data_IF_504006262683
#
_entry.id   IF_504006262683
#
_cell.length_a   1.000
_cell.length_b   1.000
_cell.length_c   1.000
_cell.angle_alpha   90.00
_cell.angle_beta   90.00
_cell.angle_gamma   90.00
#
_symmetry.space_group_name_H-M   'P 1'
#
loop_
_entity.id
_entity.type
_entity.pdbx_description
1 polymer ?
#
# COMPACT_ATOMS: atom_id res chain seq x y z
N UNK A 1 10.36 3.05 -10.38
CA UNK A 1 11.27 2.09 -9.32
C UNK A 1 12.86 2.65 -9.08
N UNK A 2 13.49 3.22 -10.16
CA UNK A 2 14.74 3.09 -10.00
C UNK A 2 14.97 4.80 -8.99
N UNK A 3 13.68 5.32 -8.74
CA UNK A 3 14.46 7.04 -8.08
C UNK A 3 14.09 6.81 -6.50
N UNK A 4 12.87 5.85 -6.38
CA UNK A 4 12.95 5.31 -4.59
C UNK A 4 14.09 4.97 -3.81
N UNK A 5 14.77 4.18 -4.24
CA UNK A 5 16.01 3.72 -3.59
C UNK A 5 17.15 4.41 -3.63
N UNK A 6 17.32 5.55 -4.31
CA UNK A 6 17.87 6.60 -4.61
C UNK A 6 17.52 7.72 -3.81
N UNK A 7 16.38 7.76 -3.81
CA UNK A 7 15.80 9.04 -2.50
C UNK A 7 15.55 8.77 -1.44
N UNK A 8 15.16 6.96 -1.30
CA UNK A 8 15.74 7.12 0.60
C UNK A 8 17.43 6.90 1.04
N UNK A 9 17.97 6.51 0.34
CA UNK A 9 19.56 6.73 0.34
C UNK A 9 19.64 8.14 0.87
N UNK A 10 19.22 8.92 -0.11
CA UNK A 10 19.65 10.47 0.45
C UNK A 10 19.03 11.05 1.42
N UNK A 11 17.70 11.15 2.06
CA UNK A 11 16.81 11.65 2.34
C UNK A 11 16.19 10.66 3.75
N UNK A 12 16.62 9.50 3.37
CA UNK A 12 15.69 8.71 4.54
C UNK A 12 14.79 7.84 4.14
N UNK A 13 14.18 6.58 5.15
CA UNK A 13 13.24 6.26 4.84
C UNK A 13 12.01 6.36 5.70
N UNK A 14 11.93 7.29 6.84
CA UNK A 14 11.41 7.65 7.53
C UNK A 14 10.74 9.60 6.73
N UNK A 15 11.94 10.32 6.39
CA UNK A 15 11.35 11.34 5.67
C UNK A 15 10.20 11.19 4.61
N UNK A 16 10.42 10.21 3.52
CA UNK A 16 9.90 9.47 2.05
C UNK A 16 8.87 9.16 2.80
N UNK A 17 8.68 8.26 3.68
CA UNK A 17 7.03 7.45 4.11
C UNK A 17 6.35 8.61 4.71
N UNK A 18 6.89 9.90 5.66
CA UNK A 18 5.65 11.03 5.70
C UNK A 18 4.93 11.42 4.42
N UNK A 19 5.97 11.82 3.58
CA UNK A 19 5.86 12.61 2.56
C UNK A 19 4.94 11.97 1.60
N UNK A 20 5.66 10.84 0.99
CA UNK A 20 4.62 9.93 0.13
C UNK A 20 3.71 9.73 1.03
N UNK A 21 3.21 9.43 1.97
CA UNK A 21 1.59 9.37 2.97
C UNK A 21 0.90 10.57 2.53
N UNK A 22 1.04 11.82 2.71
CA UNK A 22 0.49 13.06 2.15
C UNK A 22 0.37 13.01 0.58
N UNK A 23 1.58 12.79 -0.20
CA UNK A 23 1.31 12.52 -1.27
C UNK A 23 -0.20 11.68 -1.75
N UNK A 24 0.19 9.95 -1.23
CA UNK A 24 -1.12 9.27 -1.39
C UNK A 24 -2.31 9.85 -1.28
N UNK A 25 -2.53 10.65 0.31
CA UNK A 25 -3.75 11.49 0.93
C UNK A 25 -4.07 12.09 0.18
N UNK A 26 -3.39 13.14 -1.01
CA UNK A 26 -4.14 14.35 -1.24
C UNK A 26 -4.65 13.41 -2.73
N UNK A 27 -3.41 12.51 -3.18
CA UNK A 27 -4.39 11.97 -4.68
C UNK A 27 -5.65 10.79 -4.40
N UNK A 28 -6.05 10.74 -3.46
CA UNK A 28 -7.02 10.11 -3.05
C UNK A 28 -7.91 10.89 -2.90
N UNK A 29 -7.75 12.04 -2.29
CA UNK A 29 -8.62 12.94 -2.37
C UNK A 29 -8.72 13.73 -3.12
N UNK A 30 -8.21 14.03 -4.28
CA UNK A 30 -8.65 14.49 -5.38
C UNK A 30 -9.35 13.35 -6.44
N UNK A 31 -9.20 12.60 -6.29
CA UNK A 31 -10.18 11.34 -6.62
C UNK A 31 -11.61 11.27 -6.54
N UNK A 32 -11.85 11.22 -5.02
CA UNK A 32 -12.96 11.56 -4.00
C UNK A 32 -14.01 12.72 -4.39
N UNK A 33 -13.31 14.00 -4.62
CA UNK A 33 -13.78 15.05 -4.57
C UNK A 33 -14.30 15.92 -5.91
N UNK A 34 -13.66 15.05 -7.03
CA UNK A 34 -13.39 15.19 -8.47
C UNK A 34 -13.88 14.64 -9.59
N UNK A 35 -15.38 15.59 -10.14
CA UNK A 35 -16.08 15.09 -11.21
C UNK A 35 -15.45 15.57 -12.22
N UNK A 36 -14.33 16.36 -12.24
CA UNK A 36 -13.71 16.21 -13.92
C UNK A 36 -12.40 14.97 -14.10
N UNK A 37 -12.96 14.39 -15.44
CA UNK A 37 -11.74 13.39 -15.47
C UNK A 37 -10.66 13.77 -15.60
N UNK A 38 -10.17 15.01 -15.89
CA UNK A 38 -8.46 15.23 -15.98
C UNK A 38 -8.26 15.08 -14.30
N UNK A 39 -8.76 15.32 -13.70
CA UNK A 39 -8.62 16.00 -12.34
C UNK A 39 -8.24 14.85 -11.63
N UNK A 40 -9.29 13.86 -12.02
CA UNK A 40 -9.04 12.06 -11.01
C UNK A 40 -8.34 11.39 -12.08
N UNK A 41 -7.85 11.52 -13.22
CA UNK A 41 -6.76 10.94 -14.01
C UNK A 41 -5.33 11.72 -13.13
N UNK A 42 -5.45 13.43 -12.85
CA UNK A 42 -4.33 12.89 -12.11
C UNK A 42 -4.11 12.41 -10.51
N UNK A 43 -4.94 12.29 -9.82
CA UNK A 43 -5.72 12.34 -8.47
C UNK A 43 -5.08 10.64 -8.41
N UNK A 44 -5.30 9.76 -9.54
CA UNK A 44 -4.47 8.44 -9.88
C UNK A 44 -3.20 8.48 -9.66
N UNK A 45 -2.83 9.22 -10.85
CA UNK A 45 -0.92 9.48 -10.95
C UNK A 45 -0.43 9.62 -9.57
N UNK A 46 -0.79 10.52 -9.26
CA UNK A 46 -0.36 11.49 -7.55
C UNK A 46 -0.20 10.21 -6.54
N UNK A 47 -2.03 9.86 -6.73
CA UNK A 47 -1.95 8.60 -5.44
C UNK A 47 -1.16 7.20 -5.91
N UNK A 48 -0.20 6.79 -7.32
CA UNK A 48 0.17 6.01 -7.47
C UNK A 48 1.70 6.21 -7.11
N UNK A 49 2.36 7.73 -7.33
CA UNK A 49 3.52 7.92 -7.22
C UNK A 49 3.67 7.49 -5.85
N UNK A 50 2.44 8.45 -4.82
CA UNK A 50 2.46 7.90 -3.61
C UNK A 50 2.66 6.48 -2.92
N UNK A 51 1.74 5.46 -3.35
CA UNK A 51 1.87 4.22 -2.58
C UNK A 51 3.08 3.16 -3.19
N UNK A 52 3.40 3.93 -4.27
CA UNK A 52 4.54 3.07 -4.88
C UNK A 52 5.79 3.29 -4.03
N UNK A 53 6.31 5.15 -3.79
CA UNK A 53 7.20 5.00 -2.67
C UNK A 53 7.06 4.83 -1.28
N UNK A 54 5.76 4.80 -1.21
CA UNK A 54 5.26 4.41 0.44
C UNK A 54 5.56 3.06 0.59
N UNK A 55 5.71 2.10 -0.48
CA UNK A 55 5.72 0.95 -0.42
C UNK A 55 7.29 0.38 -0.23
N UNK A 56 7.82 0.99 -1.33
CA UNK A 56 9.50 0.93 -1.14
C UNK A 56 10.01 1.60 0.42
N UNK A 57 9.46 2.44 1.31
CA UNK A 57 10.20 2.73 1.89
C UNK A 57 9.66 2.19 3.33
N UNK A 58 8.16 1.85 3.71
CA UNK A 58 8.06 0.77 4.66
C UNK A 58 8.62 -0.50 4.36
N UNK A 59 8.72 -1.20 3.37
CA UNK A 59 9.76 -2.39 3.28
C UNK A 59 11.24 -2.10 3.66
N UNK A 60 11.89 -0.82 3.33
CA UNK A 60 12.94 -0.66 3.87
C UNK A 60 13.10 -0.64 5.36
N UNK A 61 12.26 0.12 6.12
CA UNK A 61 11.90 -0.26 7.50
C UNK A 61 11.96 -1.56 8.17
N UNK A 62 10.60 -2.42 7.11
CA UNK A 62 10.92 -3.50 7.62
C UNK A 62 12.23 -4.45 7.57
N UNK A 63 12.72 -4.39 7.12
CA UNK A 63 14.40 -4.84 6.66
C UNK A 63 15.20 -4.44 7.88
N UNK A 64 15.17 -3.06 8.10
CA UNK A 64 15.92 -2.43 9.15
C UNK A 64 15.72 -3.30 10.66
N UNK A 65 14.45 -3.09 10.78
CA UNK A 65 13.48 -3.82 11.83
C UNK A 65 14.34 -5.07 11.90
N UNK A 66 14.43 -6.00 11.64
CA UNK A 66 14.81 -7.91 10.96
C UNK A 66 15.79 -7.69 11.49
N UNK A 67 16.83 -6.65 10.67
CA UNK A 67 18.52 -6.35 10.62
C UNK A 67 18.58 -6.70 12.39
N UNK A 68 17.42 -5.76 12.81
CA UNK A 68 18.54 -5.47 14.26
C UNK A 68 17.55 -5.78 15.74
N UNK A 69 16.16 -6.60 15.38
CA UNK A 69 16.02 -7.31 16.38
C UNK A 69 16.35 -8.90 15.63
N UNK A 70 16.56 -9.28 14.99
CA UNK A 70 17.30 -11.02 14.10
C UNK A 70 16.13 -11.64 14.36
N UNK A 71 14.74 -10.86 14.03
CA UNK A 71 13.45 -11.86 13.97
C UNK A 71 12.99 -11.61 12.49
N UNK A 72 12.44 -12.59 12.16
CA UNK A 72 11.61 -12.82 10.60
C UNK A 72 10.13 -11.96 11.40
N UNK A 73 10.19 -10.61 10.58
CA UNK A 73 8.72 -10.11 10.72
C UNK A 73 8.14 -9.57 9.60
N UNK A 74 8.82 -9.77 8.47
CA UNK A 74 8.18 -9.26 7.14
C UNK A 74 6.24 -10.01 7.05
N UNK A 75 6.30 -11.15 6.99
CA UNK A 75 5.41 -11.17 7.33
C UNK A 75 3.85 -11.25 7.96
N UNK A 76 4.69 -10.39 9.34
CA UNK A 76 3.21 -9.90 10.29
C UNK A 76 3.40 -8.49 10.08
N UNK A 77 4.21 -7.74 8.67
CA UNK A 77 3.91 -6.64 8.43
C UNK A 77 2.90 -6.66 7.09
N UNK A 78 3.22 -8.19 6.33
CA UNK A 78 1.69 -7.73 5.41
C UNK A 78 0.89 -8.47 5.95
N UNK A 79 0.60 -9.47 6.94
CA UNK A 79 -0.49 -9.74 7.51
C UNK A 79 -1.22 -7.90 7.98
N UNK A 80 -0.51 -7.01 8.87
CA UNK A 80 -1.03 -5.91 8.99
C UNK A 80 -1.76 -5.29 8.49
N UNK A 81 -0.64 -5.35 6.77
CA UNK A 81 -1.41 -4.45 6.08
C UNK A 81 -2.91 -5.02 5.11
N UNK A 82 -3.11 -6.77 5.48
CA UNK A 82 -4.35 -7.62 5.01
C UNK A 82 -5.43 -6.81 5.81
N UNK A 83 -4.98 -6.24 7.20
CA UNK A 83 -6.16 -6.36 8.73
C UNK A 83 -6.11 -4.90 8.23
N UNK A 84 -5.40 -3.91 7.91
CA UNK A 84 -5.59 -2.38 7.19
C UNK A 84 -7.09 -2.26 6.28
N UNK A 85 -6.72 -3.69 5.05
CA UNK A 85 -7.84 -3.49 4.05
C UNK A 85 -9.49 -3.99 4.66
N UNK A 86 -8.78 -5.08 5.43
CA UNK A 86 -10.66 -5.65 6.58
C UNK A 86 -11.13 -4.41 6.84
N UNK A 87 -10.44 -3.47 7.81
CA UNK A 87 -10.91 -2.09 8.85
C UNK A 87 -11.31 -1.00 7.21
N UNK A 88 -10.51 -1.25 5.95
CA UNK A 88 -10.87 -0.41 5.42
C UNK A 88 -12.25 -0.59 4.05
N UNK A 89 -12.39 -1.84 4.20
CA UNK A 89 -13.49 -2.51 3.63
C UNK A 89 -14.66 -2.37 4.64
N UNK A 90 -14.99 -2.73 5.86
CA UNK A 90 -15.74 -2.08 6.77
C UNK A 90 -16.21 -1.08 6.95
N UNK A 91 -15.32 0.11 7.19
CA UNK A 91 -15.74 1.45 7.02
C UNK A 91 -16.23 1.95 5.67
N UNK A 92 -15.82 1.61 4.51
CA UNK A 92 -16.06 1.46 3.31
C UNK A 92 -17.73 1.53 3.18
N UNK A 93 -17.82 -0.04 3.42
CA UNK A 93 -19.52 -0.73 3.63
C UNK A 93 -20.11 0.63 4.42
N UNK A 94 -20.20 1.18 6.07
CA UNK A 94 -20.64 1.50 6.48
C UNK A 94 -21.01 3.11 6.02
N UNK A 95 -20.24 3.46 4.86
CA UNK A 95 -20.03 5.01 4.45
C UNK A 95 -21.00 4.78 3.22
N UNK A 96 -20.91 3.73 2.77
CA UNK A 96 -22.21 3.18 1.65
C UNK A 96 -23.20 3.08 1.98
N UNK A 97 -23.86 2.40 3.45
CA UNK A 97 -24.72 1.95 3.43
C UNK A 97 -25.44 3.52 4.02
N UNK A 98 -24.83 4.20 4.53
CA UNK A 98 -24.96 5.50 5.16
C UNK A 98 -25.24 7.01 3.96
N UNK A 99 -25.20 6.26 2.38
CA UNK A 99 -25.05 7.00 1.50
C UNK A 99 -23.78 8.12 1.50
N UNK A 100 -23.24 8.80 2.28
CA UNK A 100 -22.12 9.42 1.90
C UNK A 100 -21.69 9.19 1.02
N UNK A 101 -20.79 10.25 0.49
CA UNK A 101 -20.44 10.67 -0.94
C UNK A 101 -18.55 9.91 -0.68
N UNK A 102 -18.05 8.97 -1.95
CA UNK A 102 -16.59 8.62 -1.62
C UNK A 102 -15.55 9.63 -1.54
N UNK A 103 -15.90 11.31 -1.85
CA UNK A 103 -15.31 12.04 -1.18
C UNK A 103 -14.59 12.46 0.57
N UNK A 104 -16.01 12.00 1.13
CA UNK A 104 -16.13 11.98 2.47
C UNK A 104 -15.81 10.79 3.22
N UNK A 105 -15.65 9.73 2.34
CA UNK A 105 -14.88 8.41 2.41
C UNK A 105 -13.16 8.16 2.91
N UNK A 106 -13.15 8.99 1.73
CA UNK A 106 -11.84 9.36 1.35
C UNK A 106 -11.03 9.64 2.27
N UNK A 107 -11.45 10.72 2.38
CA UNK A 107 -11.09 12.00 3.24
C UNK A 107 -10.76 11.39 5.02
N UNK A 108 -12.20 10.71 5.14
CA UNK A 108 -12.19 9.90 6.13
C UNK A 108 -11.11 8.53 6.83
N UNK A 109 -10.59 8.34 6.02
CA UNK A 109 -9.49 7.23 5.68
C UNK A 109 -8.05 7.81 5.75
N UNK A 110 -7.96 9.10 4.82
CA UNK A 110 -6.65 10.09 4.62
C UNK A 110 -6.24 10.75 5.89
N UNK A 111 -7.00 11.54 6.61
CA UNK A 111 -6.43 12.27 8.03
C UNK A 111 -5.98 11.20 8.52
N UNK A 112 -6.58 10.05 9.07
CA UNK A 112 -6.20 9.17 10.13
C UNK A 112 -4.20 8.90 9.63
N UNK A 113 -4.60 8.48 8.67
CA UNK A 113 -3.32 7.51 8.04
C UNK A 113 -2.09 8.67 8.08
N UNK A 114 -2.66 10.33 7.73
CA UNK A 114 -1.79 11.22 7.44
C UNK A 114 -0.96 11.23 8.99
N UNK A 115 -2.11 11.65 9.98
CA UNK A 115 -1.71 11.97 11.55
C UNK A 115 -1.16 10.96 11.92
N UNK A 116 -1.30 10.02 11.70
CA UNK A 116 -0.84 8.73 12.63
C UNK A 116 0.61 8.27 11.54
N UNK A 117 0.87 8.58 10.57
CA UNK A 117 2.09 8.54 10.05
C UNK A 117 3.17 9.48 10.50
N UNK A 118 2.79 10.80 10.43
CA UNK A 118 3.42 11.57 10.98
C UNK A 118 3.96 11.83 12.68
N UNK A 119 2.90 11.14 13.91
CA UNK A 119 2.68 11.05 14.97
C UNK A 119 4.10 9.83 15.25
N UNK A 120 3.37 8.65 14.39
CA UNK A 120 4.06 7.35 14.90
C UNK A 120 6.05 7.44 14.25
N UNK A 121 6.33 8.59 13.15
CA UNK A 121 7.15 8.54 12.69
C UNK A 121 8.67 8.81 13.22
N UNK A 122 8.57 8.92 14.58
CA UNK A 122 9.39 9.03 15.56
C UNK A 122 9.79 7.66 16.35
N UNK A 123 9.09 6.61 15.95
CA UNK A 123 9.86 5.38 16.39
C UNK A 123 10.08 4.46 14.82
N UNK A 124 10.23 4.86 13.82
CA UNK A 124 11.16 4.64 13.10
C UNK A 124 12.66 4.86 13.11
N UNK A 125 12.80 3.28 12.60
CA UNK A 125 14.34 3.28 13.01
C UNK A 125 15.15 4.06 11.87
N UNK A 126 16.46 4.90 12.43
CA UNK A 126 17.44 5.71 11.57
C UNK A 126 18.09 4.75 10.74
N UNK A 127 17.81 5.21 9.79
CA UNK A 127 18.92 4.67 8.70
C UNK A 127 20.41 4.89 9.04
N UNK A 128 21.02 4.43 9.48
CA UNK A 128 22.90 4.21 9.76
C UNK A 128 23.10 4.30 7.98
N UNK A 129 23.89 5.72 7.76
CA UNK A 129 24.82 5.62 6.70
C UNK A 129 25.48 4.67 6.68
N UNK A 130 25.28 3.40 6.04
CA UNK A 130 26.18 2.41 5.45
C UNK A 130 27.59 3.11 4.68
N UNK A 131 28.18 3.23 5.75
CA UNK A 131 29.63 4.09 5.05
C UNK A 131 30.10 3.42 3.82
N UNK A 132 30.28 4.36 3.03
CA UNK A 132 30.34 3.84 1.18
C UNK A 132 31.70 2.71 0.97
N UNK A 133 31.57 1.81 2.22
CA UNK A 133 32.93 0.51 1.70
C UNK A 133 32.21 -0.83 1.32
N UNK A 134 30.70 -0.75 1.05
CA UNK A 134 30.73 -1.84 0.30
C UNK A 134 30.51 -0.96 -0.69
N UNK A 135 31.67 -1.23 -1.60
CA UNK A 135 31.84 -0.77 -3.18
C UNK A 135 30.68 -1.81 -3.93
N UNK A 136 29.67 -1.03 -4.49
CA UNK A 136 28.87 -1.93 -4.95
C UNK A 136 29.64 -2.53 -6.21
N UNK A 137 29.99 -3.89 -6.02
CA UNK A 137 30.77 -4.75 -7.09
C UNK A 137 29.50 -4.80 -8.44
N UNK A 138 29.32 -4.10 -9.49
CA UNK A 138 28.36 -4.17 -10.40
C UNK A 138 28.84 -5.50 -11.14
N UNK A 139 28.83 -6.86 -10.68
CA UNK A 139 28.70 -7.66 -11.00
C UNK A 139 26.88 -7.86 -11.86
N UNK A 140 27.34 -7.96 -12.76
CA UNK A 140 26.07 -8.28 -14.05
C UNK A 140 26.03 -9.50 -13.71
N UNK A 141 25.33 -10.12 -12.66
CA UNK A 141 24.76 -11.58 -12.30
C UNK A 141 23.59 -11.68 -13.43
N UNK A 142 23.85 -13.06 -13.95
CA UNK A 142 22.40 -13.81 -14.50
C UNK A 142 21.45 -13.69 -13.65
N UNK A 143 20.07 -13.41 -14.17
CA UNK A 143 18.90 -13.55 -13.22
C UNK A 143 18.90 -15.37 -12.79
N UNK A 144 19.11 -15.62 -11.96
CA UNK A 144 18.53 -17.36 -11.62
C UNK A 144 17.20 -17.55 -12.28
N UNK A 145 17.35 -18.69 -13.18
CA UNK A 145 15.79 -20.04 -13.58
C UNK A 145 15.20 -19.57 -12.00
N UNK A 146 15.17 -19.82 -11.13
CA UNK A 146 14.52 -19.26 -9.85
C UNK A 146 13.99 -18.17 -9.71
N UNK A 147 14.63 -17.00 -9.89
CA UNK A 147 13.87 -15.65 -9.32
C UNK A 147 12.94 -15.48 -10.20
N UNK A 148 13.34 -15.75 -11.68
CA UNK A 148 12.40 -15.86 -12.98
C UNK A 148 10.90 -16.44 -12.60
N UNK A 149 11.21 -17.80 -11.91
CA UNK A 149 9.86 -18.62 -12.10
C UNK A 149 9.21 -17.60 -10.66
N UNK A 150 9.68 -17.45 -9.47
CA UNK A 150 8.96 -16.58 -7.94
C UNK A 150 8.76 -15.26 -8.92
N UNK A 151 9.66 -14.51 -9.79
CA UNK A 151 8.46 -13.32 -10.47
C UNK A 151 7.21 -13.72 -11.13
N UNK A 152 7.10 -14.91 -12.07
CA UNK A 152 5.98 -15.41 -12.47
C UNK A 152 4.97 -16.02 -11.40
N UNK A 153 5.00 -15.96 -10.08
CA UNK A 153 4.02 -16.79 -9.44
C UNK A 153 3.62 -15.45 -8.88
N UNK A 154 4.48 -14.61 -8.16
CA UNK A 154 3.92 -13.48 -7.72
C UNK A 154 2.96 -12.39 -8.86
N UNK A 155 3.79 -12.14 -9.96
CA UNK A 155 2.79 -11.71 -10.82
C UNK A 155 1.21 -12.09 -11.10
N UNK A 156 1.53 -13.51 -10.78
CA UNK A 156 -0.01 -14.30 -11.24
C UNK A 156 -0.99 -13.95 -9.96
N UNK A 157 -0.50 -14.19 -8.69
CA UNK A 157 -0.69 -14.13 -7.82
C UNK A 157 -1.42 -12.59 -7.27
N UNK A 158 -0.69 -11.49 -7.40
CA UNK A 158 -1.13 -10.18 -7.76
C UNK A 158 -1.71 -9.54 -8.72
N UNK A 159 -1.96 -10.70 -9.62
CA UNK A 159 -3.12 -10.51 -10.90
C UNK A 159 -4.59 -10.65 -10.30
N UNK A 160 -4.05 -12.11 -9.78
CA UNK A 160 -5.88 -12.69 -8.57
C UNK A 160 -5.89 -11.70 -7.83
N UNK A 161 -5.54 -11.27 -6.64
CA UNK A 161 -5.69 -10.10 -5.96
C UNK A 161 -6.16 -8.95 -6.72
N UNK A 162 -5.31 -8.91 -7.39
CA UNK A 162 -6.15 -7.06 -8.11
C UNK A 162 -7.39 -7.06 -8.75
N UNK A 163 -7.79 -8.33 -9.64
CA UNK A 163 -8.79 -8.76 -9.91
C UNK A 163 -9.66 -9.08 -8.94
N UNK A 164 -10.25 -9.29 -7.98
CA UNK A 164 -10.90 -9.04 -6.66
C UNK A 164 -11.00 -7.58 -5.80
N UNK A 165 -9.59 -7.05 -6.13
CA UNK A 165 -9.92 -6.02 -5.52
C UNK A 165 -10.64 -4.91 -6.06
N UNK A 166 -10.54 -4.65 -7.42
CA UNK A 166 -10.88 -4.14 -8.71
C UNK A 166 -12.09 -4.20 -9.35
N UNK A 167 -12.78 -5.67 -9.62
CA UNK A 167 -13.80 -6.31 -9.80
C UNK A 167 -14.62 -7.16 -9.35
N UNK A 168 -14.22 -6.95 -7.93
CA UNK A 168 -15.33 -8.22 -7.04
C UNK A 168 -16.60 -7.11 -6.49
N UNK A 169 -16.30 -5.86 -6.39
CA UNK A 169 -17.70 -5.15 -5.50
C UNK A 169 -18.56 -5.05 -6.86
N UNK A 170 -17.83 -4.57 -8.00
CA UNK A 170 -18.64 -4.10 -9.45
C UNK A 170 -19.31 -5.56 -10.07
N UNK A 171 -18.81 -6.46 -9.62
CA UNK A 171 -19.06 -7.80 -10.11
C UNK A 171 -20.38 -8.25 -9.48
N UNK A 172 -20.68 -7.99 -7.21
CA UNK A 172 -21.52 -8.36 -7.26
C UNK A 172 -22.93 -7.41 -6.83
N UNK A 173 -22.60 -5.80 -7.34
CA UNK A 173 -23.08 -4.84 -7.32
C UNK A 173 -24.20 -4.93 -8.59
N UNK A 174 -23.81 -5.03 -9.56
CA UNK A 174 -23.83 -5.03 -11.33
C UNK A 174 -24.39 -6.17 -11.56
N UNK A 175 -23.49 -7.51 -11.32
CA UNK A 175 -24.30 -8.83 -11.80
C UNK A 175 -25.40 -9.72 -10.81
N UNK A 176 -24.69 -9.47 -9.80
CA UNK A 176 -25.94 -10.14 -8.38
C UNK A 176 -26.61 -9.23 -7.50
N UNK A 177 -26.40 -7.90 -8.21
CA UNK A 177 -27.76 -6.95 -7.41
C UNK A 177 -27.64 -6.69 -6.51
N UNK A 178 -26.24 -7.00 -5.72
CA UNK A 178 -26.17 -6.65 -4.19
C UNK A 178 -26.02 -5.33 -3.64
N UNK A 179 -26.18 -5.21 -2.56
CA UNK A 179 -25.96 -3.51 -2.13
C UNK A 179 -24.80 -3.31 -1.89
N UNK A 180 -24.45 -1.86 -2.31
CA UNK A 180 -23.36 -1.23 -2.30
C UNK A 180 -22.41 -1.41 -1.05
N UNK A 181 -22.79 -1.71 0.13
CA UNK A 181 -22.28 -2.08 1.50
C UNK A 181 -21.84 -3.31 1.57
N UNK A 182 -22.95 -4.55 1.44
CA UNK A 182 -22.33 -6.16 0.55
C UNK A 182 -21.14 -6.07 -0.58
N UNK A 183 -21.26 -4.85 -1.13
CA UNK A 183 -19.99 -4.72 -2.54
C UNK A 183 -18.72 -4.43 -1.65
N UNK A 184 -18.24 -3.61 -1.23
CA UNK A 184 -17.51 -3.03 -0.34
C UNK A 184 -17.05 -3.60 0.66
N UNK A 185 -17.82 -5.15 1.07
CA UNK A 185 -17.02 -6.23 1.97
C UNK A 185 -16.25 -7.41 1.19
N UNK A 186 -16.38 -7.45 -0.21
CA UNK A 186 -16.02 -8.18 -1.06
C UNK A 186 -14.23 -8.46 -0.32
N UNK A 187 -13.83 -7.31 -0.92
CA UNK A 187 -11.87 -7.45 -0.61
C UNK A 187 -11.72 -7.50 0.87
N UNK A 188 -12.54 -7.03 1.65
CA UNK A 188 -12.42 -7.04 3.30
C UNK A 188 -12.36 -8.31 3.18
N UNK A 189 -13.42 -9.62 2.79
CA UNK A 189 -13.35 -11.07 3.25
C UNK A 189 -12.55 -11.61 2.75
N UNK A 190 -11.93 -11.38 1.43
CA UNK A 190 -10.53 -11.55 0.75
C UNK A 190 -9.47 -11.48 1.44
N UNK A 191 -9.14 -10.31 1.95
CA UNK A 191 -7.81 -9.76 2.75
C UNK A 191 -8.17 -10.16 4.22
N UNK A 192 -9.49 -10.58 4.73
CA UNK A 192 -9.37 -11.24 6.04
C UNK A 192 -9.25 -12.52 5.92
N UNK A 193 -9.54 -13.67 5.01
CA UNK A 193 -8.29 -14.83 4.93
C UNK A 193 -7.53 -14.16 4.49
N UNK A 194 -6.62 -13.54 3.83
CA UNK A 194 -5.10 -13.39 3.42
C UNK A 194 -4.68 -13.56 4.99
N UNK A 195 -5.06 -12.56 5.64
CA UNK A 195 -4.66 -11.93 7.19
C UNK A 195 -4.36 -13.44 7.99
N UNK A 196 -5.47 -14.14 7.70
CA UNK A 196 -5.14 -15.38 8.74
C UNK A 196 -4.52 -16.28 8.11
N UNK A 197 -3.97 -16.42 7.09
CA UNK A 197 -3.11 -17.36 6.04
C UNK A 197 -1.69 -17.11 6.37
N UNK A 198 -1.78 -15.55 6.54
CA UNK A 198 0.07 -15.01 6.95
C UNK A 198 0.45 -15.11 8.24
N UNK A 199 -0.40 -15.62 9.72
CA UNK A 199 -0.14 -15.89 10.83
C UNK A 199 0.28 -16.80 11.17
#
# INVERSE_FOLDING_TARGET
LGGSPALIRKVGSRIVLCVTAVIAAAGLCLIGFSTALPIVLLGFGTMGIGISMLDVAMNTQGVLYEYYSKSQSMNLFHAFYSLGAVLASLIGSVCATAGLTAGINFLAASVPFVVLSLLLNKYLLPERRVDEEEKTVKTRHKIPLVVLVCAVMALLAYAAEGSVGEWGALYLTTVKEASLGVGALVYGIFSGVTFAARL
#
